data_IF_951775139465
#
_entry.id   IF_951775139465
#
_cell.length_a   1.000
_cell.length_b   1.000
_cell.length_c   1.000
_cell.angle_alpha   90.00
_cell.angle_beta   90.00
_cell.angle_gamma   90.00
#
_symmetry.space_group_name_H-M   'P 1'
#
loop_
_entity.id
_entity.type
_entity.pdbx_description
1 polymer ?
#
# COMPACT_ATOMS: atom_id res chain seq x y z
N UNK A 1 24.61 -6.48 5.07
CA UNK A 1 24.01 -4.89 5.20
C UNK A 1 22.71 -5.16 4.91
N UNK A 2 22.08 -4.24 5.63
CA UNK A 2 20.41 -4.57 5.60
C UNK A 2 20.38 -3.27 4.01
N UNK A 3 19.40 -4.28 3.25
CA UNK A 3 19.29 -3.10 2.13
C UNK A 3 18.32 -1.57 2.54
N UNK A 4 18.78 -0.20 2.10
CA UNK A 4 18.24 0.59 1.67
C UNK A 4 16.94 1.47 1.08
N UNK A 5 16.59 1.66 1.53
CA UNK A 5 15.38 2.27 0.80
C UNK A 5 15.62 2.58 -0.83
N UNK A 6 16.78 3.91 -0.84
CA UNK A 6 17.56 4.20 -2.02
C UNK A 6 17.48 3.00 -2.88
N UNK A 7 18.70 1.56 -2.60
CA UNK A 7 18.81 0.47 -3.40
C UNK A 7 17.66 0.08 -3.53
N UNK A 8 16.82 -0.60 -2.74
CA UNK A 8 15.35 -1.22 -3.15
C UNK A 8 14.63 -0.49 -4.69
N UNK A 9 14.33 0.88 -3.93
CA UNK A 9 13.92 1.56 -5.49
C UNK A 9 14.34 1.31 -6.76
N UNK A 10 15.73 1.71 -6.95
CA UNK A 10 16.73 0.88 -8.08
C UNK A 10 16.69 -0.10 -8.32
N UNK A 11 16.73 -1.27 -7.42
CA UNK A 11 16.78 -2.71 -7.83
C UNK A 11 15.48 -3.19 -8.07
N UNK A 12 14.33 -2.86 -7.80
CA UNK A 12 12.95 -2.69 -7.97
C UNK A 12 11.99 -1.76 -8.78
N UNK A 13 12.91 -1.11 -9.76
CA UNK A 13 12.51 0.03 -10.70
C UNK A 13 11.23 0.56 -10.28
N UNK A 14 11.30 1.32 -9.04
CA UNK A 14 10.12 1.59 -8.46
C UNK A 14 10.07 3.34 -8.95
N UNK A 15 8.99 3.91 -9.06
CA UNK A 15 8.86 5.42 -9.63
C UNK A 15 7.94 5.59 -8.89
N UNK A 16 8.34 7.55 -8.59
CA UNK A 16 7.27 7.90 -7.59
C UNK A 16 5.87 7.96 -8.24
N UNK A 17 5.22 8.02 -6.34
CA UNK A 17 3.59 7.70 -6.96
C UNK A 17 2.80 8.67 -6.54
N UNK A 18 2.00 9.13 -7.33
CA UNK A 18 1.12 10.28 -7.23
C UNK A 18 0.45 10.62 -6.28
N UNK A 19 0.78 9.74 -4.73
CA UNK A 19 -0.45 9.95 -3.68
C UNK A 19 1.42 10.24 -2.96
N UNK A 20 2.57 10.19 -3.39
CA UNK A 20 3.44 9.62 -2.18
C UNK A 20 3.85 8.20 -1.90
N UNK A 21 5.27 8.77 -1.57
CA UNK A 21 5.97 7.38 -2.27
C UNK A 21 6.59 6.80 -3.48
N UNK A 22 6.71 5.40 -3.38
CA UNK A 22 7.53 4.67 -5.17
C UNK A 22 6.54 3.58 -4.90
N UNK A 23 6.55 3.32 -6.11
CA UNK A 23 5.61 1.90 -7.15
C UNK A 23 5.85 1.76 -8.20
N UNK A 24 6.05 0.31 -8.30
CA UNK A 24 5.34 0.03 -9.67
C UNK A 24 4.60 -1.37 -9.68
N UNK A 25 3.96 -1.37 -10.94
CA UNK A 25 2.78 -2.15 -11.12
C UNK A 25 3.61 -3.81 -11.61
N UNK A 26 3.29 -4.72 -10.89
CA UNK A 26 3.68 -6.60 -11.06
C UNK A 26 2.62 -6.90 -11.52
N UNK A 27 1.75 -7.17 -11.51
CA UNK A 27 0.66 -7.48 -12.38
C UNK A 27 -0.28 -6.57 -12.82
N UNK A 28 -1.40 -7.26 -13.92
CA UNK A 28 -2.92 -6.50 -13.95
C UNK A 28 -3.58 -7.52 -14.60
N UNK A 29 -4.69 -7.95 -14.49
CA UNK A 29 -5.53 -8.63 -15.15
C UNK A 29 -6.01 -8.01 -16.99
N UNK A 30 -6.14 -8.38 -17.94
CA UNK A 30 -6.15 -7.93 -18.94
C UNK A 30 -7.46 -8.72 -19.67
N UNK A 31 -8.17 -7.96 -19.89
CA UNK A 31 -9.72 -8.86 -20.19
C UNK A 31 -9.46 -8.66 -21.61
N UNK A 32 -9.79 -9.90 -22.69
CA UNK A 32 -9.68 -9.25 -23.93
C UNK A 32 -10.43 -8.59 -25.10
N UNK A 33 -11.72 -8.61 -24.18
CA UNK A 33 -12.52 -7.64 -24.65
C UNK A 33 -12.54 -5.77 -24.35
N UNK A 34 -11.28 -5.62 -23.38
CA UNK A 34 -11.03 -4.24 -23.12
C UNK A 34 -11.28 -4.00 -21.97
N UNK A 35 -12.52 -4.83 -21.13
CA UNK A 35 -13.45 -4.45 -19.43
C UNK A 35 -11.90 -3.99 -18.49
N UNK A 36 -12.70 -3.65 -17.73
CA UNK A 36 -12.05 -3.86 -16.49
C UNK A 36 -11.72 -4.76 -15.97
N UNK A 37 -10.07 -5.01 -15.69
CA UNK A 37 -9.57 -6.39 -15.26
C UNK A 37 -9.63 -6.72 -13.79
N UNK A 38 -10.05 -7.57 -13.43
CA UNK A 38 -10.27 -8.34 -11.81
C UNK A 38 -9.76 -7.62 -10.55
N UNK A 39 -7.86 -7.26 -11.50
CA UNK A 39 -7.60 -6.49 -10.37
C UNK A 39 -5.86 -6.18 -11.17
N UNK A 40 -5.16 -5.50 -10.14
CA UNK A 40 -4.13 -5.45 -10.22
C UNK A 40 -3.15 -5.58 -8.99
N UNK A 41 -1.53 -5.76 -8.85
CA UNK A 41 -0.86 -5.82 -7.89
C UNK A 41 0.45 -5.01 -8.23
N UNK A 42 0.59 -4.07 -7.38
CA UNK A 42 2.08 -3.47 -6.98
C UNK A 42 2.72 -3.71 -5.98
N UNK A 43 4.21 -3.44 -5.88
CA UNK A 43 4.81 -3.22 -4.88
C UNK A 43 4.62 -1.37 -4.81
N UNK A 44 5.16 -1.45 -3.06
CA UNK A 44 4.98 0.14 -2.84
C UNK A 44 6.03 0.47 -1.98
N UNK A 45 6.86 1.46 -1.31
CA UNK A 45 7.50 1.92 -1.02
C UNK A 45 7.94 3.27 -0.38
N UNK A 46 7.64 3.48 1.30
CA UNK A 46 7.52 4.83 1.88
C UNK A 46 9.33 4.68 2.37
N UNK A 47 10.00 5.83 1.83
CA UNK A 47 11.07 6.47 2.81
C UNK A 47 10.95 6.92 3.86
N UNK A 48 11.39 6.79 4.78
CA UNK A 48 11.67 7.72 6.05
C UNK A 48 11.48 9.01 5.91
N UNK A 49 9.91 9.49 6.19
CA UNK A 49 9.59 11.15 6.91
C UNK A 49 8.39 10.98 5.23
N UNK A 50 8.28 10.05 4.49
CA UNK A 50 7.63 10.27 2.95
C UNK A 50 6.19 9.73 3.58
N UNK A 51 5.03 10.23 3.26
CA UNK A 51 3.66 9.22 3.56
C UNK A 51 2.59 9.25 2.29
N UNK A 52 1.87 8.17 1.79
CA UNK A 52 0.74 7.90 1.07
C UNK A 52 -0.52 9.03 1.31
N UNK A 53 -0.66 9.70 1.01
CA UNK A 53 -2.07 10.80 1.30
C UNK A 53 -3.26 10.41 1.39
N UNK A 54 -3.99 11.01 1.94
CA UNK A 54 -5.53 10.49 1.98
C UNK A 54 -5.88 10.43 0.33
N UNK A 55 -6.28 8.77 0.06
CA UNK A 55 -6.72 8.78 -1.14
C UNK A 55 -8.24 7.75 -0.66
N UNK A 56 -9.07 7.45 -2.34
CA UNK A 56 -9.47 6.21 -2.06
C UNK A 56 -9.63 5.34 -3.58
N UNK A 57 -10.25 3.76 -3.46
CA UNK A 57 -9.87 3.08 -4.98
C UNK A 57 -11.28 2.99 -4.81
N UNK A 58 -12.16 2.76 -6.14
CA UNK A 58 -13.26 2.23 -6.58
C UNK A 58 -13.06 0.38 -6.63
N UNK A 59 -12.45 -0.25 -6.07
CA UNK A 59 -11.77 -1.37 -5.56
C UNK A 59 -11.94 -1.60 -4.25
N UNK A 60 -11.64 -3.07 -3.91
CA UNK A 60 -10.85 -3.20 -2.21
C UNK A 60 -9.45 -3.37 -2.95
N UNK A 61 -8.63 -3.04 -1.66
CA UNK A 61 -7.42 -2.83 -1.93
C UNK A 61 -6.82 -3.54 -0.20
N UNK A 62 -5.90 -4.82 -1.18
CA UNK A 62 -4.96 -5.24 -0.07
C UNK A 62 -3.63 -5.19 0.64
N UNK A 63 -3.31 -4.67 1.30
CA UNK A 63 -2.24 -4.18 1.91
C UNK A 63 -0.98 -5.41 2.73
N UNK A 64 -0.01 -5.96 1.89
CA UNK A 64 0.80 -6.64 1.70
C UNK A 64 2.19 -6.06 2.71
N UNK A 65 2.27 -6.21 3.98
CA UNK A 65 4.03 -5.54 4.52
C UNK A 65 4.99 -6.85 4.25
N UNK A 66 6.02 -6.44 3.58
CA UNK A 66 7.09 -7.01 3.20
C UNK A 66 8.72 -7.10 3.79
N UNK A 67 8.63 -5.96 4.49
CA UNK A 67 9.95 -5.58 4.84
C UNK A 67 9.78 -3.77 5.33
N UNK A 68 10.71 -3.76 5.87
CA UNK A 68 11.37 -2.41 6.43
C UNK A 68 10.68 -2.09 8.12
N UNK A 69 10.20 -0.76 8.24
CA UNK A 69 9.32 -0.33 9.63
C UNK A 69 8.03 -0.56 9.36
N UNK A 70 7.56 -0.84 10.52
CA UNK A 70 6.13 -0.90 10.39
C UNK A 70 5.32 -0.32 9.71
N UNK A 71 4.41 -0.11 9.36
CA UNK A 71 3.24 0.93 8.76
C UNK A 71 2.13 1.28 9.55
N UNK A 72 2.00 2.57 9.32
CA UNK A 72 0.62 2.60 10.25
C UNK A 72 -0.83 2.84 8.63
N UNK A 73 -1.03 2.07 8.55
CA UNK A 73 -2.56 1.95 7.75
C UNK A 73 -3.34 3.20 8.42
N UNK A 74 -4.10 4.16 7.84
CA UNK A 74 -5.15 4.83 8.80
C UNK A 74 -6.26 4.32 7.65
N UNK A 75 -7.57 4.10 8.24
CA UNK A 75 -8.82 3.17 7.30
C UNK A 75 -10.10 4.33 7.68
N UNK A 76 -10.65 5.10 6.87
CA UNK A 76 -11.78 5.23 7.44
C UNK A 76 -13.15 5.34 5.85
N UNK A 77 -14.85 4.98 7.06
CA UNK A 77 -15.71 4.63 5.81
C UNK A 77 -15.79 6.08 5.74
N UNK A 78 -16.58 6.57 4.21
CA UNK A 78 -17.34 8.00 3.79
C UNK A 78 -18.01 8.38 5.07
N UNK A 79 -17.15 9.51 5.52
CA UNK A 79 -18.53 10.01 6.81
C UNK A 79 -17.98 10.04 7.72
N UNK A 80 -17.28 8.54 8.21
CA UNK A 80 -16.83 7.64 9.52
C UNK A 80 -15.75 8.70 10.33
N UNK A 81 -15.43 7.85 11.42
CA UNK A 81 -14.14 8.41 12.14
C UNK A 81 -13.14 7.24 11.45
N UNK A 82 -11.57 8.10 11.63
CA UNK A 82 -10.45 7.15 11.17
C UNK A 82 -10.47 6.25 12.32
N UNK A 83 -10.07 5.33 11.95
CA UNK A 83 -9.34 3.67 12.50
C UNK A 83 -7.85 3.80 11.76
N UNK A 84 -6.82 2.69 12.53
CA UNK A 84 -5.54 2.23 12.04
C UNK A 84 -4.78 0.44 12.46
N UNK A 85 -4.66 0.09 11.17
CA UNK A 85 -3.93 -0.85 11.29
C UNK A 85 -2.21 -1.07 11.56
N UNK A 86 -1.89 -1.31 12.35
CA UNK A 86 -0.01 -1.06 12.18
C UNK A 86 0.29 -2.46 11.33
N UNK A 87 0.80 -2.40 9.95
CA UNK A 87 0.92 -3.16 8.96
C UNK A 87 2.81 -3.60 9.64
N UNK A 88 3.38 -5.11 10.30
CA UNK A 88 3.99 -5.33 10.28
C UNK A 88 3.95 -7.12 10.78
N UNK A 89 5.24 -7.27 11.73
CA UNK A 89 5.26 -8.79 11.97
C UNK A 89 5.78 -8.48 13.40
N UNK A 90 5.69 -7.66 14.31
CA UNK A 90 5.47 -8.28 15.66
C UNK A 90 4.35 -7.86 16.29
N UNK A 91 3.88 -9.35 16.26
CA UNK A 91 2.47 -9.96 16.48
C UNK A 91 2.20 -9.85 17.87
N UNK A 92 3.46 -9.81 18.74
CA UNK A 92 3.42 -9.24 20.31
C UNK A 92 3.01 -8.00 20.20
N UNK A 93 3.23 -6.56 19.62
CA UNK A 93 2.64 -5.38 19.67
C UNK A 93 1.39 -5.43 19.13
N UNK A 94 0.88 -6.48 18.78
CA UNK A 94 -0.81 -6.30 17.49
C UNK A 94 -0.36 -5.79 15.97
N UNK A 95 0.74 -6.04 15.50
CA UNK A 95 1.06 -5.87 14.56
C UNK A 95 0.62 -7.20 13.02
N UNK A 96 0.29 -6.71 12.48
CA UNK A 96 -0.26 -7.55 11.36
C UNK A 96 0.12 -7.37 10.08
N UNK A 97 0.97 -8.58 9.43
CA UNK A 97 1.56 -8.20 8.06
C UNK A 97 0.30 -7.79 6.62
N UNK A 98 -0.87 -7.98 6.95
CA UNK A 98 -2.10 -7.80 5.77
C UNK A 98 -3.03 -6.78 6.76
N UNK A 99 -3.36 -6.09 5.52
CA UNK A 99 -4.57 -5.02 5.76
C UNK A 99 -5.60 -4.90 4.67
N UNK A 100 -6.83 -4.60 5.04
CA UNK A 100 -7.74 -4.79 3.96
C UNK A 100 -8.76 -3.37 4.02
N UNK A 101 -8.48 -2.52 3.07
CA UNK A 101 -9.62 -0.95 2.67
C UNK A 101 -10.75 -1.65 1.92
N UNK A 102 -11.85 -1.40 2.63
CA UNK A 102 -12.78 -1.91 2.20
C UNK A 102 -13.09 -0.60 0.26
N UNK A 103 -13.60 -1.23 -0.38
CA UNK A 103 -14.29 -0.31 -1.51
C UNK A 103 -14.82 0.90 -0.61
N UNK A 104 -13.93 1.92 -1.40
CA UNK A 104 -14.59 3.56 -1.18
C UNK A 104 -14.36 4.13 0.42
N UNK A 105 -13.47 3.41 0.54
CA UNK A 105 -12.91 3.65 1.77
C UNK A 105 -11.98 4.91 1.80
N UNK A 106 -11.57 5.50 2.60
CA UNK A 106 -10.48 6.45 2.30
C UNK A 106 -9.59 5.73 3.33
N UNK A 107 -8.04 5.70 2.97
CA UNK A 107 -6.79 5.28 3.31
C UNK A 107 -5.66 6.26 3.02
N UNK A 108 -4.89 6.03 4.38
CA UNK A 108 -4.19 6.94 3.94
C UNK A 108 -2.86 6.12 4.72
N UNK A 109 -0.97 6.18 4.61
CA UNK A 109 0.07 5.35 5.39
C UNK A 109 1.55 6.22 5.36
#
# INVERSE_FOLDING_TARGET
MAETAASLITRLGLQPHPEGGFFRETWRDRPADGGRGVGTAILFLLRAGEASHWHRVDAVECWHWHAGLPLRLRLAAPGGAASEVILGVDFAAGQMPFGLVPQGWWQAG
#
